data_IF_488561182379
#
_entry.id   IF_488561182379
#
_cell.length_a   1.000
_cell.length_b   1.000
_cell.length_c   1.000
_cell.angle_alpha   90.00
_cell.angle_beta   90.00
_cell.angle_gamma   90.00
#
_symmetry.space_group_name_H-M   'P 1'
#
loop_
_entity.id
_entity.type
_entity.pdbx_description
1 polymer ?
#
# COMPACT_ATOMS: atom_id res chain seq x y z
N UNK A 1 -46.33 105.81 -31.53
CA UNK A 1 -47.38 104.80 -32.57
C UNK A 1 -47.12 102.86 -31.96
N UNK A 2 -48.04 103.24 -30.99
CA UNK A 2 -49.22 102.01 -31.20
C UNK A 2 -48.51 100.72 -31.41
N UNK A 3 -48.47 99.51 -31.39
CA UNK A 3 -49.82 99.05 -29.90
C UNK A 3 -49.61 97.37 -30.23
N UNK A 4 -50.23 96.64 -28.88
CA UNK A 4 -50.56 95.44 -28.84
C UNK A 4 -50.57 94.48 -29.18
N UNK A 5 -50.30 93.23 -28.57
CA UNK A 5 -51.04 92.05 -27.70
C UNK A 5 -51.95 91.49 -28.55
N UNK A 6 -51.97 90.15 -28.58
CA UNK A 6 -52.74 89.10 -28.25
C UNK A 6 -52.53 88.10 -29.47
N UNK A 7 -52.47 86.59 -29.08
CA UNK A 7 -53.06 85.69 -27.94
C UNK A 7 -54.57 85.00 -28.63
N UNK A 8 -54.22 83.43 -27.96
CA UNK A 8 -55.56 82.59 -28.39
C UNK A 8 -55.25 81.75 -29.43
N UNK A 9 -56.15 80.52 -29.05
CA UNK A 9 -56.49 79.40 -28.13
C UNK A 9 -55.93 78.23 -27.91
N UNK A 10 -56.36 77.46 -26.39
CA UNK A 10 -56.85 76.47 -25.88
C UNK A 10 -57.75 76.95 -25.42
N UNK A 11 -58.90 76.46 -25.99
CA UNK A 11 -60.01 76.57 -24.93
C UNK A 11 -60.84 74.98 -25.03
N UNK A 12 -61.65 74.71 -23.98
CA UNK A 12 -62.48 74.89 -22.70
C UNK A 12 -62.96 74.01 -22.33
N UNK A 13 -63.30 73.37 -21.15
CA UNK A 13 -63.93 73.67 -19.82
C UNK A 13 -64.17 73.32 -18.70
N UNK A 14 -64.68 73.44 -17.40
CA UNK A 14 -65.86 74.50 -17.35
C UNK A 14 -65.41 74.67 -16.03
N UNK A 15 -65.72 76.33 -15.66
CA UNK A 15 -65.34 76.76 -14.54
C UNK A 15 -67.08 76.21 -14.02
N UNK A 16 -67.35 76.11 -12.85
CA UNK A 16 -68.01 76.98 -11.38
C UNK A 16 -68.71 76.12 -10.27
N UNK A 17 -67.63 76.12 -9.69
CA UNK A 17 -68.43 76.13 -7.79
C UNK A 17 -67.35 77.08 -6.73
N UNK A 18 -67.02 77.88 -6.72
CA UNK A 18 -65.95 78.67 -5.70
C UNK A 18 -67.20 78.43 -4.40
N UNK A 19 -66.53 77.22 -3.31
CA UNK A 19 -67.25 77.39 -1.93
C UNK A 19 -66.14 76.77 -0.93
N UNK A 20 -65.01 77.59 -0.26
CA UNK A 20 -64.31 77.06 0.43
C UNK A 20 -63.54 75.58 0.53
N UNK A 21 -62.61 76.08 -0.09
CA UNK A 21 -61.83 74.82 0.06
C UNK A 21 -59.89 74.97 -0.35
N UNK A 22 -58.89 74.30 0.34
CA UNK A 22 -57.89 74.59 0.57
C UNK A 22 -56.95 74.31 -1.12
N UNK A 23 -55.88 74.37 -1.28
CA UNK A 23 -55.14 73.80 -2.21
C UNK A 23 -55.58 73.13 -3.03
N UNK A 24 -55.51 73.23 -4.26
CA UNK A 24 -55.90 72.12 -5.40
C UNK A 24 -55.62 70.81 -5.05
N UNK A 25 -54.74 70.24 -4.19
CA UNK A 25 -54.07 69.18 -4.39
C UNK A 25 -55.15 68.53 -2.81
N UNK A 26 -55.40 69.07 -2.13
CA UNK A 26 -56.13 68.99 -1.02
C UNK A 26 -58.00 69.10 -1.30
N UNK A 27 -58.09 68.90 -2.72
CA UNK A 27 -60.35 68.07 -2.60
C UNK A 27 -60.47 66.82 -2.10
N UNK A 28 -60.72 66.66 -1.49
CA UNK A 28 -61.76 65.29 -0.87
C UNK A 28 -62.57 64.70 -1.90
N UNK A 29 -63.03 65.20 -2.70
CA UNK A 29 -63.88 65.28 -4.08
C UNK A 29 -63.12 64.13 -4.83
N UNK A 30 -61.99 63.83 -5.18
CA UNK A 30 -61.50 63.10 -6.07
C UNK A 30 -60.86 62.34 -5.03
N UNK A 31 -60.43 61.98 -3.68
CA UNK A 31 -60.04 60.75 -2.98
C UNK A 31 -60.71 59.66 -3.17
N UNK A 32 -61.64 59.42 -2.81
CA UNK A 32 -62.44 58.07 -3.29
C UNK A 32 -61.85 57.25 -4.58
N UNK A 33 -62.10 57.91 -6.41
CA UNK A 33 -61.96 57.56 -7.11
C UNK A 33 -60.07 57.05 -7.20
N UNK A 34 -59.29 57.55 -6.67
CA UNK A 34 -57.77 57.81 -6.23
C UNK A 34 -57.59 56.39 -5.37
N UNK A 35 -58.21 56.35 -4.30
CA UNK A 35 -58.09 55.01 -3.68
C UNK A 35 -59.13 53.81 -4.16
N UNK A 36 -60.02 53.82 -4.81
CA UNK A 36 -60.64 52.54 -5.46
C UNK A 36 -59.45 52.27 -6.47
N UNK A 37 -58.61 53.24 -7.48
CA UNK A 37 -57.57 52.55 -8.76
C UNK A 37 -56.48 52.32 -7.57
N UNK A 38 -56.07 52.75 -6.39
CA UNK A 38 -54.87 52.07 -6.07
C UNK A 38 -55.34 50.83 -5.19
N UNK A 39 -56.52 50.41 -4.14
CA UNK A 39 -57.16 48.92 -4.08
C UNK A 39 -57.01 48.65 -5.16
N UNK A 40 -57.55 48.41 -6.48
CA UNK A 40 -57.68 47.47 -7.82
C UNK A 40 -56.00 47.01 -8.04
N UNK A 41 -55.22 48.48 -8.09
CA UNK A 41 -53.78 48.20 -8.36
C UNK A 41 -52.87 47.21 -7.29
N UNK A 42 -53.37 47.55 -6.02
CA UNK A 42 -52.70 47.02 -5.12
C UNK A 42 -53.17 45.94 -5.22
N UNK A 43 -54.28 45.03 -5.52
CA UNK A 43 -54.92 43.55 -5.56
C UNK A 43 -53.96 42.85 -6.81
N UNK A 44 -54.09 43.53 -7.74
CA UNK A 44 -53.54 42.70 -8.81
C UNK A 44 -52.03 42.78 -8.78
N UNK A 45 -51.20 43.66 -8.23
CA UNK A 45 -49.73 43.72 -7.44
C UNK A 45 -49.63 42.76 -6.71
N UNK A 46 -50.68 42.48 -5.73
CA UNK A 46 -50.63 41.19 -5.06
C UNK A 46 -50.65 39.58 -5.47
N UNK A 47 -51.65 39.78 -6.80
CA UNK A 47 -52.06 38.79 -7.24
C UNK A 47 -50.93 37.87 -8.35
N UNK A 48 -49.90 39.41 -8.70
CA UNK A 48 -49.06 38.78 -9.70
C UNK A 48 -47.67 38.08 -8.59
N UNK A 49 -48.00 38.68 -7.57
CA UNK A 49 -46.48 38.51 -6.62
C UNK A 49 -46.79 37.25 -5.99
N UNK A 50 -47.81 37.09 -5.41
CA UNK A 50 -48.26 35.40 -4.91
C UNK A 50 -48.75 34.72 -5.81
N UNK A 51 -49.34 34.63 -7.30
CA UNK A 51 -49.28 33.67 -8.13
C UNK A 51 -48.04 33.04 -8.87
N UNK A 52 -46.88 34.70 -9.44
CA UNK A 52 -46.29 34.50 -10.14
C UNK A 52 -44.54 34.58 -9.80
N UNK A 53 -44.35 35.84 -8.99
CA UNK A 53 -42.66 35.91 -8.98
C UNK A 53 -42.59 34.89 -7.32
N UNK A 54 -43.37 35.14 -6.45
CA UNK A 54 -42.56 34.11 -5.11
C UNK A 54 -43.17 32.54 -5.43
N UNK A 55 -43.96 31.80 -6.47
CA UNK A 55 -43.60 30.68 -6.87
C UNK A 55 -42.08 30.26 -7.51
N UNK A 56 -41.71 30.94 -8.67
CA UNK A 56 -40.79 31.40 -9.38
C UNK A 56 -39.26 31.27 -8.49
N UNK A 57 -39.54 32.43 -7.64
CA UNK A 57 -38.30 32.15 -6.85
C UNK A 57 -37.99 31.25 -5.49
N UNK A 58 -39.48 30.78 -5.34
CA UNK A 58 -39.32 28.79 -4.61
C UNK A 58 -39.31 28.61 -5.19
N UNK A 59 -39.15 27.79 -6.53
CA UNK A 59 -38.66 26.56 -7.19
C UNK A 59 -37.35 26.79 -7.65
N UNK A 60 -36.24 27.86 -7.83
CA UNK A 60 -35.08 28.37 -7.99
C UNK A 60 -34.41 27.82 -6.57
N UNK A 61 -35.28 28.27 -5.20
CA UNK A 61 -34.61 28.32 -3.94
C UNK A 61 -34.96 26.36 -4.11
N UNK A 62 -35.60 25.49 -3.93
CA UNK A 62 -36.00 24.69 -3.87
C UNK A 62 -34.87 23.47 -5.21
N UNK A 63 -34.70 24.21 -6.30
CA UNK A 63 -33.68 23.66 -7.07
C UNK A 63 -32.57 24.00 -6.31
N UNK A 64 -31.83 24.98 -5.64
CA UNK A 64 -30.20 24.95 -5.69
C UNK A 64 -30.37 24.44 -4.10
N UNK A 65 -31.23 24.09 -3.23
CA UNK A 65 -31.47 22.96 -2.15
C UNK A 65 -31.07 21.83 -2.58
N UNK A 66 -31.86 21.24 -3.72
CA UNK A 66 -31.96 19.95 -3.74
C UNK A 66 -30.68 19.51 -4.60
N UNK A 67 -29.96 20.53 -5.37
CA UNK A 67 -28.54 20.45 -5.47
C UNK A 67 -27.31 20.28 -4.60
N UNK A 68 -27.80 20.96 -3.50
CA UNK A 68 -26.62 21.31 -2.40
C UNK A 68 -26.98 19.77 -1.61
N UNK A 69 -28.19 19.66 -1.87
CA UNK A 69 -28.22 18.01 -0.50
C UNK A 69 -28.05 16.94 -1.68
N UNK A 70 -28.36 16.71 -2.96
CA UNK A 70 -27.75 15.81 -3.66
C UNK A 70 -25.95 15.71 -3.71
N UNK A 71 -25.73 16.82 -4.29
CA UNK A 71 -24.24 16.74 -3.75
C UNK A 71 -23.53 16.29 -2.62
N UNK A 72 -24.09 16.93 -1.56
CA UNK A 72 -23.64 16.44 -0.25
C UNK A 72 -23.96 14.84 -0.31
N UNK A 73 -25.07 14.79 -0.06
CA UNK A 73 -25.22 13.24 -0.51
C UNK A 73 -24.36 12.32 -1.32
N UNK A 74 -23.87 12.49 -2.27
CA UNK A 74 -22.48 12.22 -3.35
C UNK A 74 -21.28 12.15 -2.43
N UNK A 75 -20.96 13.20 -2.12
CA UNK A 75 -19.73 13.53 -1.46
C UNK A 75 -19.54 12.57 -0.04
N UNK A 76 -20.62 12.18 0.25
CA UNK A 76 -20.36 11.62 1.64
C UNK A 76 -20.55 10.23 1.48
N UNK A 77 -21.20 9.94 0.10
CA UNK A 77 -21.39 8.25 -0.12
C UNK A 77 -19.69 8.22 -0.56
N UNK A 78 -19.33 8.83 -1.68
CA UNK A 78 -17.68 8.71 -2.17
C UNK A 78 -16.44 8.65 -0.84
N UNK A 79 -17.16 9.54 -0.12
CA UNK A 79 -15.97 9.78 0.99
C UNK A 79 -16.09 8.27 1.52
N UNK A 80 -17.46 7.52 2.46
CA UNK A 80 -17.89 6.18 2.78
C UNK A 80 -16.85 5.24 1.59
N UNK A 81 -17.32 4.92 0.61
CA UNK A 81 -16.33 4.75 -0.34
C UNK A 81 -15.13 4.23 -0.36
N UNK A 82 -14.47 5.31 -0.60
CA UNK A 82 -13.00 5.76 -0.12
C UNK A 82 -12.55 5.39 0.96
N UNK A 83 -13.28 5.59 2.41
CA UNK A 83 -12.56 4.85 3.30
C UNK A 83 -12.81 3.50 3.65
N UNK A 84 -13.85 2.85 2.99
CA UNK A 84 -13.91 1.30 3.02
C UNK A 84 -12.76 0.97 2.03
N UNK A 85 -12.58 1.67 1.29
CA UNK A 85 -11.57 1.06 0.19
C UNK A 85 -10.26 0.96 0.78
N UNK A 86 -9.68 1.78 1.49
CA UNK A 86 -8.33 2.10 2.23
C UNK A 86 -8.42 1.33 3.43
N UNK A 87 -9.62 1.16 4.03
CA UNK A 87 -9.56 0.33 5.01
C UNK A 87 -9.29 -1.54 4.37
N UNK A 88 -10.16 -1.70 3.03
CA UNK A 88 -10.12 -3.19 2.74
C UNK A 88 -8.60 -3.03 2.21
N UNK A 89 -7.85 -1.82 1.99
CA UNK A 89 -6.70 -2.40 0.45
C UNK A 89 -5.56 -2.22 2.24
N UNK A 90 -5.79 -2.06 3.15
CA UNK A 90 -4.88 -2.15 4.30
C UNK A 90 -4.54 -3.50 5.02
N UNK A 91 -5.87 -3.86 5.06
CA UNK A 91 -6.69 -5.49 5.86
C UNK A 91 -5.93 -6.33 4.38
N UNK A 92 -5.87 -5.93 3.47
CA UNK A 92 -5.04 -7.28 2.87
C UNK A 92 -3.31 -6.90 2.61
N UNK A 93 -3.45 -5.75 2.83
CA UNK A 93 -1.98 -5.54 2.89
C UNK A 93 -1.47 -6.19 3.96
N UNK A 94 -1.85 -5.77 5.25
CA UNK A 94 -1.73 -6.52 6.16
C UNK A 94 -1.32 -8.14 6.19
N UNK A 95 -2.81 -8.53 5.76
CA UNK A 95 -2.99 -9.70 5.90
C UNK A 95 -1.72 -10.44 4.78
N UNK A 96 -1.39 -10.11 3.58
CA UNK A 96 -0.22 -10.44 2.47
C UNK A 96 0.79 -10.34 3.13
N UNK A 97 1.36 -9.49 3.91
CA UNK A 97 2.53 -9.24 4.80
C UNK A 97 2.66 -10.79 5.58
N UNK A 98 1.43 -11.14 6.47
CA UNK A 98 1.33 -11.85 7.00
C UNK A 98 1.71 -13.23 6.34
N UNK A 99 1.13 -13.86 4.90
CA UNK A 99 1.00 -14.62 4.56
C UNK A 99 2.34 -14.94 3.93
N UNK A 100 3.22 -13.62 3.62
CA UNK A 100 4.47 -13.71 3.04
C UNK A 100 5.51 -14.25 4.21
N UNK A 101 5.11 -13.69 5.58
CA UNK A 101 5.85 -13.72 6.14
C UNK A 101 5.88 -15.49 7.01
N UNK A 102 4.88 -15.86 6.81
CA UNK A 102 4.47 -17.69 7.04
C UNK A 102 5.06 -18.17 5.93
N UNK A 103 5.35 -18.11 4.51
CA UNK A 103 5.64 -19.12 3.61
C UNK A 103 7.37 -18.56 3.84
N UNK A 104 8.09 -17.76 4.18
CA UNK A 104 9.18 -17.28 4.21
C UNK A 104 9.93 -18.14 5.64
N UNK A 105 9.31 -18.23 7.06
CA UNK A 105 9.18 -19.56 8.26
C UNK A 105 9.05 -20.71 7.59
N UNK A 106 8.11 -20.86 6.56
CA UNK A 106 8.39 -22.37 6.28
C UNK A 106 9.64 -22.80 5.04
N UNK A 107 9.70 -22.03 4.26
CA UNK A 107 10.69 -22.33 3.40
C UNK A 107 11.93 -22.22 3.67
N UNK A 108 12.43 -21.53 5.03
CA UNK A 108 13.74 -21.27 6.20
C UNK A 108 13.56 -22.80 6.57
N UNK A 109 12.76 -23.13 7.45
CA UNK A 109 12.14 -24.39 8.08
C UNK A 109 12.65 -25.74 7.03
N UNK A 110 12.08 -25.95 5.96
CA UNK A 110 12.49 -27.20 5.03
C UNK A 110 13.56 -26.90 4.60
N UNK A 111 14.27 -25.68 4.15
CA UNK A 111 15.68 -25.55 4.28
C UNK A 111 16.32 -25.96 5.47
N UNK A 112 16.27 -25.51 6.53
CA UNK A 112 16.89 -26.49 7.79
C UNK A 112 16.83 -27.99 7.43
N UNK A 113 15.95 -28.45 7.05
CA UNK A 113 15.21 -29.87 7.54
C UNK A 113 16.29 -30.45 6.69
N UNK A 114 16.23 -29.95 5.04
CA UNK A 114 17.13 -30.40 3.93
C UNK A 114 18.82 -30.35 3.98
N UNK A 115 19.03 -29.54 4.91
CA UNK A 115 20.07 -29.15 5.47
C UNK A 115 21.11 -30.26 6.40
N UNK A 116 20.23 -30.32 7.55
CA UNK A 116 20.43 -31.28 8.25
C UNK A 116 20.57 -32.80 7.70
N UNK A 117 19.74 -32.91 7.09
CA UNK A 117 19.76 -34.13 5.81
C UNK A 117 20.91 -34.40 5.04
N UNK A 118 21.50 -33.41 4.73
CA UNK A 118 22.09 -33.77 4.07
C UNK A 118 23.99 -33.18 4.60
N UNK A 119 24.24 -32.82 5.79
CA UNK A 119 25.08 -32.58 6.77
C UNK A 119 25.17 -34.03 7.50
N UNK A 120 23.88 -34.87 7.87
CA UNK A 120 24.21 -36.33 8.51
C UNK A 120 24.87 -37.07 7.20
N UNK A 121 24.49 -36.94 6.34
CA UNK A 121 24.81 -37.73 4.98
C UNK A 121 26.21 -37.58 4.28
N UNK A 122 26.57 -36.31 4.54
CA UNK A 122 28.13 -35.79 4.07
C UNK A 122 28.67 -36.94 5.50
N UNK A 123 28.33 -36.09 7.13
CA UNK A 123 29.08 -37.08 7.58
C UNK A 123 29.23 -38.51 7.86
N UNK A 124 28.30 -38.86 7.53
CA UNK A 124 28.51 -40.52 7.37
C UNK A 124 29.38 -41.08 6.33
N UNK A 125 29.10 -40.24 5.04
CA UNK A 125 30.49 -40.54 4.08
C UNK A 125 31.76 -40.02 4.62
N UNK A 126 32.35 -39.23 5.31
CA UNK A 126 33.01 -38.68 5.82
C UNK A 126 33.99 -40.05 6.49
N UNK A 127 32.74 -40.33 7.66
CA UNK A 127 33.50 -41.28 8.68
C UNK A 127 33.49 -42.77 8.24
N UNK A 128 32.78 -42.86 7.03
CA UNK A 128 33.38 -44.41 6.10
C UNK A 128 34.20 -44.22 5.19
N UNK A 129 34.94 -43.01 4.96
CA UNK A 129 36.42 -42.28 4.13
C UNK A 129 37.27 -42.80 5.16
N UNK A 130 37.14 -41.88 5.94
CA UNK A 130 37.95 -42.09 7.03
C UNK A 130 38.23 -43.55 7.49
N UNK A 131 37.46 -44.23 7.81
CA UNK A 131 37.45 -45.72 8.26
C UNK A 131 38.12 -46.74 7.33
N UNK A 132 38.05 -46.10 6.06
CA UNK A 132 38.71 -46.99 4.97
C UNK A 132 40.34 -46.22 4.34
N UNK A 133 40.51 -45.13 4.84
CA UNK A 133 41.57 -44.81 4.73
C UNK A 133 42.58 -45.41 6.29
N UNK A 134 41.67 -45.73 6.71
CA UNK A 134 42.69 -46.08 8.01
C UNK A 134 43.04 -47.49 8.03
N UNK A 135 41.90 -48.05 7.36
CA UNK A 135 42.46 -49.46 6.91
C UNK A 135 43.80 -49.55 5.84
N UNK A 136 43.93 -48.83 4.78
CA UNK A 136 44.50 -49.04 4.17
C UNK A 136 45.84 -47.95 4.28
N UNK A 137 46.31 -46.91 5.40
CA UNK A 137 46.86 -46.84 5.99
C UNK A 137 47.65 -48.06 6.83
N UNK A 138 46.58 -48.54 7.80
CA UNK A 138 47.43 -50.16 8.63
C UNK A 138 47.79 -50.91 7.80
N UNK A 139 47.42 -51.18 6.56
CA UNK A 139 47.76 -52.40 5.51
C UNK A 139 49.07 -51.35 5.27
N UNK A 140 49.31 -50.60 4.60
CA UNK A 140 50.91 -50.06 4.08
C UNK A 140 51.81 -50.00 5.40
N UNK A 141 51.35 -49.64 5.71
CA UNK A 141 52.41 -50.19 7.56
C UNK A 141 52.67 -51.30 7.72
N UNK A 142 51.82 -52.37 7.83
CA UNK A 142 52.21 -53.88 7.80
C UNK A 142 53.09 -54.13 6.93
N UNK A 143 52.77 -54.05 5.66
CA UNK A 143 53.19 -54.24 4.54
C UNK A 143 55.05 -53.67 4.03
N UNK A 144 54.77 -51.76 4.95
CA UNK A 144 56.31 -51.53 4.94
C UNK A 144 56.75 -52.14 6.36
N UNK A 145 55.93 -52.65 7.46
CA UNK A 145 57.31 -53.65 8.29
C UNK A 145 57.68 -54.82 7.81
N UNK A 146 57.06 -55.81 7.29
CA UNK A 146 57.44 -56.88 6.78
C UNK A 146 58.52 -56.94 5.52
N UNK A 147 58.83 -55.29 4.32
CA UNK A 147 59.54 -54.96 3.75
C UNK A 147 61.12 -54.48 4.33
N UNK A 148 60.62 -53.58 5.49
CA UNK A 148 62.22 -53.35 6.54
C UNK A 148 62.62 -54.99 6.85
N UNK A 149 61.68 -55.48 7.31
CA UNK A 149 62.01 -56.68 8.12
C UNK A 149 63.11 -57.74 6.82
N UNK A 150 62.55 -58.00 5.78
CA UNK A 150 63.55 -58.56 4.80
C UNK A 150 65.10 -57.73 4.21
N UNK A 151 64.56 -56.28 4.38
CA UNK A 151 65.82 -55.90 3.68
C UNK A 151 66.60 -55.56 4.89
N UNK A 152 65.95 -55.79 6.35
CA UNK A 152 67.12 -56.01 7.25
C UNK A 152 67.78 -57.52 7.62
N UNK A 153 67.05 -58.38 6.96
CA UNK A 153 67.71 -59.04 7.09
C UNK A 153 68.97 -59.84 5.57
N UNK A 154 68.42 -59.44 4.64
CA UNK A 154 69.30 -59.06 3.88
C UNK A 154 70.63 -58.09 3.90
N UNK A 155 70.67 -56.99 4.66
CA UNK A 155 71.70 -56.39 4.65
C UNK A 155 72.79 -56.86 5.48
N UNK A 156 72.06 -57.54 6.80
CA UNK A 156 72.55 -58.50 7.72
C UNK A 156 73.57 -59.16 7.50
N UNK A 157 72.97 -60.09 6.46
CA UNK A 157 73.73 -61.11 5.42
C UNK A 157 74.84 -60.67 4.85
N UNK A 158 74.37 -59.89 4.07
CA UNK A 158 75.93 -59.13 3.36
C UNK A 158 76.94 -58.52 4.68
N UNK A 159 76.23 -57.85 4.96
CA UNK A 159 77.31 -57.29 5.94
C UNK A 159 78.36 -58.30 7.11
N UNK A 160 77.55 -59.64 7.63
CA UNK A 160 78.53 -60.89 8.43
C UNK A 160 79.49 -61.60 6.92
N UNK A 161 79.19 -61.66 5.56
CA UNK A 161 79.88 -61.91 4.57
C UNK A 161 81.20 -61.17 3.79
N UNK A 162 80.77 -60.11 4.46
CA UNK A 162 81.93 -58.55 4.20
C UNK A 162 82.89 -58.56 4.96
N UNK A 163 82.27 -59.06 6.51
CA UNK A 163 83.33 -58.81 7.56
C UNK A 163 83.08 -60.10 7.90
N UNK A 164 83.70 -61.32 6.84
CA UNK A 164 84.77 -62.48 6.58
C UNK A 164 83.80 -63.75 7.28
N UNK A 165 82.52 -63.07 7.77
CA UNK A 165 81.76 -64.49 8.04
C UNK A 165 81.15 -65.71 7.70
N UNK A 166 81.13 -66.44 7.72
CA UNK A 166 80.09 -67.47 7.38
C UNK A 166 78.48 -66.99 7.73
N UNK A 167 77.72 -66.39 7.02
CA UNK A 167 76.55 -66.04 6.97
C UNK A 167 74.99 -67.21 7.04
N UNK A 168 74.94 -68.43 8.41
CA UNK A 168 74.29 -68.81 8.78
C UNK A 168 73.09 -67.94 8.68
N UNK A 169 71.74 -68.36 7.64
CA UNK A 169 70.37 -67.62 7.52
C UNK A 169 69.51 -67.89 8.36
N UNK A 170 70.05 -69.05 9.30
CA UNK A 170 69.06 -69.15 10.59
C UNK A 170 69.18 -68.43 11.20
N UNK A 171 70.84 -68.25 11.79
CA UNK A 171 70.79 -67.49 12.54
C UNK A 171 70.83 -65.71 12.70
N UNK A 172 71.00 -65.40 11.46
CA UNK A 172 70.92 -64.13 11.08
C UNK A 172 69.40 -63.83 10.95
N UNK A 173 68.28 -64.63 10.30
CA UNK A 173 67.02 -64.37 10.84
C UNK A 173 66.42 -64.38 11.95
N UNK A 174 67.09 -65.18 12.70
CA UNK A 174 66.70 -65.25 14.27
C UNK A 174 66.88 -64.33 14.97
N UNK A 175 68.16 -63.52 15.31
CA UNK A 175 68.94 -62.26 15.64
C UNK A 175 67.86 -60.88 14.93
N UNK A 176 67.80 -60.87 13.65
CA UNK A 176 66.83 -59.79 13.52
C UNK A 176 65.33 -59.71 13.57
N UNK A 177 64.89 -60.88 13.96
CA UNK A 177 63.81 -61.07 14.11
C UNK A 177 63.35 -60.84 15.36
N UNK A 178 64.63 -60.94 16.56
CA UNK A 178 64.67 -60.64 17.96
C UNK A 178 64.79 -59.20 18.31
N UNK A 179 65.37 -58.57 17.49
CA UNK A 179 65.93 -56.94 17.76
C UNK A 179 64.71 -56.35 17.23
N UNK A 180 63.82 -57.02 16.20
CA UNK A 180 62.53 -55.96 16.24
C UNK A 180 61.94 -56.47 16.54
N UNK A 181 61.71 -57.05 17.99
CA UNK A 181 60.25 -57.42 18.81
C UNK A 181 60.44 -56.80 20.03
N UNK A 182 61.93 -56.35 20.57
CA UNK A 182 62.29 -55.32 21.50
C UNK A 182 62.39 -54.11 21.69
#
# INVERSE_FOLDING_TARGET
>A
MATETTASEVTHGAAEAAEAAGMPQLDFSTFPNQIFWLLVTLVVIYFVLSRVALPRIGSVLAERKGTITNDLAAAEELKQKAVGAEKAYNDALVSARAEAAKIVAAAKADIQKDLDKALAKADAEIAAKASESEKRIAEIRAGAMDAVTEVAKDTAKELVAALGGKADARAVTAAVTAALKG
#
